data_IF_885151332541
#
_entry.id   IF_885151332541
#
_cell.length_a   1.000
_cell.length_b   1.000
_cell.length_c   1.000
_cell.angle_alpha   90.00
_cell.angle_beta   90.00
_cell.angle_gamma   90.00
#
_symmetry.space_group_name_H-M   'P 1'
#
loop_
_entity.id
_entity.type
_entity.pdbx_description
1 polymer ?
#
# COMPACT_ATOMS: atom_id res chain seq x y z
N UNK A 1 -9.17 -7.75 1.12
CA UNK A 1 -9.02 -8.72 1.70
C UNK A 1 -7.72 -9.10 2.93
N UNK A 2 -7.62 -7.79 3.59
CA UNK A 2 -6.61 -7.95 4.17
C UNK A 2 -7.09 -7.99 5.80
N UNK A 3 -8.59 -7.88 5.85
CA UNK A 3 -9.43 -8.06 7.40
C UNK A 3 -10.74 -8.36 6.60
N UNK A 4 -10.16 -10.10 6.54
CA UNK A 4 -11.80 -10.73 6.24
C UNK A 4 -12.51 -11.00 7.57
N UNK A 5 -12.12 -10.90 8.53
CA UNK A 5 -12.70 -10.76 9.68
C UNK A 5 -13.22 -9.51 9.79
N UNK A 6 -13.28 -8.42 9.69
CA UNK A 6 -13.30 -7.38 10.07
C UNK A 6 -14.78 -6.65 9.45
N UNK A 7 -15.95 -6.76 10.03
CA UNK A 7 -17.01 -6.16 9.96
C UNK A 7 -17.29 -4.93 9.42
N UNK A 8 -16.82 -3.59 10.28
CA UNK A 8 -16.60 -2.56 9.80
C UNK A 8 -16.07 -1.84 8.52
N UNK A 9 -15.01 -2.54 7.81
CA UNK A 9 -14.68 -3.00 6.48
C UNK A 9 -15.59 -3.24 5.85
N UNK A 10 -16.27 -4.38 5.73
CA UNK A 10 -17.23 -5.09 4.70
C UNK A 10 -18.72 -4.40 4.41
N UNK A 11 -19.13 -2.88 5.72
CA UNK A 11 -20.10 -1.91 5.71
C UNK A 11 -19.48 -1.04 4.82
N UNK A 12 -18.10 -1.07 5.05
CA UNK A 12 -17.65 0.07 4.15
C UNK A 12 -17.67 -0.16 2.81
N UNK A 13 -17.67 -1.41 2.15
CA UNK A 13 -17.47 -1.53 0.95
C UNK A 13 -18.81 -1.52 0.47
N UNK A 14 -20.00 -1.60 0.92
CA UNK A 14 -21.24 -1.50 1.16
C UNK A 14 -21.71 -0.15 0.46
N UNK A 15 -20.92 0.89 0.93
CA UNK A 15 -20.89 1.94 0.29
C UNK A 15 -20.41 3.13 -0.61
N UNK A 16 -19.61 2.07 -1.59
CA UNK A 16 -18.60 1.91 -2.43
C UNK A 16 -19.42 2.12 -3.82
N UNK A 17 -19.12 2.88 -5.10
CA UNK A 17 -19.64 2.96 -6.17
C UNK A 17 -19.95 1.59 -6.64
N UNK A 18 -21.23 1.46 -7.53
CA UNK A 18 -21.71 0.24 -7.83
C UNK A 18 -20.55 -1.03 -8.92
N UNK A 19 -20.02 -0.21 -9.69
CA UNK A 19 -18.58 -0.53 -10.62
C UNK A 19 -17.61 -1.25 -10.02
N UNK A 20 -17.34 -0.51 -8.50
CA UNK A 20 -16.24 -1.45 -7.89
C UNK A 20 -16.65 -2.54 -7.08
N UNK A 21 -18.33 -2.38 -6.67
CA UNK A 21 -18.59 -3.39 -5.72
C UNK A 21 -18.89 -4.62 -6.43
N UNK A 22 -19.48 -4.24 -7.86
CA UNK A 22 -19.58 -5.38 -9.03
C UNK A 22 -18.46 -6.05 -9.52
N UNK A 23 -16.88 -5.70 -8.93
CA UNK A 23 -15.99 -5.95 -9.62
C UNK A 23 -15.43 -7.52 -9.15
N UNK A 24 -14.84 -8.18 -9.69
CA UNK A 24 -14.36 -9.79 -9.68
C UNK A 24 -13.95 -9.59 -8.43
N UNK A 25 -12.69 -8.39 -8.42
CA UNK A 25 -11.90 -8.64 -7.01
C UNK A 25 -12.51 -8.51 -5.63
N UNK A 26 -13.87 -7.58 -5.29
CA UNK A 26 -14.00 -7.02 -4.41
C UNK A 26 -15.75 -8.06 -4.53
N UNK A 27 -16.35 -8.54 -5.61
CA UNK A 27 -17.12 -10.23 -4.96
C UNK A 27 -16.55 -11.15 -4.68
N UNK A 28 -15.54 -11.20 -5.26
CA UNK A 28 -14.57 -12.47 -4.29
C UNK A 28 -13.98 -12.14 -3.27
N UNK A 29 -14.09 -11.04 -2.50
CA UNK A 29 -13.72 -10.58 -1.15
C UNK A 29 -14.72 -10.65 -0.32
N UNK A 30 -16.00 -10.29 -0.86
CA UNK A 30 -17.21 -10.30 0.05
C UNK A 30 -17.63 -12.12 0.34
N UNK A 31 -17.45 -12.94 -0.71
CA UNK A 31 -17.62 -13.92 -0.64
C UNK A 31 -16.69 -15.01 -0.05
N UNK A 32 -15.41 -14.65 0.42
CA UNK A 32 -14.32 -15.23 1.49
C UNK A 32 -14.63 -14.91 2.80
N UNK A 33 -15.28 -13.57 2.98
CA UNK A 33 -15.31 -12.68 4.07
C UNK A 33 -16.40 -13.73 4.78
N UNK A 34 -18.07 -13.75 3.83
CA UNK A 34 -18.92 -14.72 4.26
C UNK A 34 -18.63 -15.82 4.55
N UNK A 35 -18.09 -17.21 3.95
CA UNK A 35 -17.49 -17.96 3.98
C UNK A 35 -16.95 -18.04 5.56
N UNK A 36 -16.04 -17.16 5.86
CA UNK A 36 -15.45 -17.09 7.24
C UNK A 36 -16.48 -17.00 8.09
N UNK A 37 -16.94 -16.07 8.24
CA UNK A 37 -18.18 -15.43 9.21
C UNK A 37 -19.16 -16.30 9.60
N UNK A 38 -20.04 -17.32 8.22
CA UNK A 38 -20.34 -18.98 8.37
C UNK A 38 -20.07 -19.57 8.59
N UNK A 39 -18.30 -19.80 9.31
CA UNK A 39 -17.83 -21.47 9.22
C UNK A 39 -18.00 -21.78 8.15
N UNK A 40 -17.86 -21.81 7.41
CA UNK A 40 -17.98 -22.75 5.93
C UNK A 40 -16.47 -22.29 5.04
N UNK A 41 -15.38 -23.23 5.91
CA UNK A 41 -14.44 -23.71 5.46
C UNK A 41 -13.93 -23.89 4.56
N UNK A 42 -15.33 -24.99 3.83
CA UNK A 42 -14.63 -25.81 2.68
C UNK A 42 -14.89 -24.88 1.46
N UNK A 43 -16.21 -23.83 1.98
CA UNK A 43 -15.85 -22.93 0.68
C UNK A 43 -15.18 -21.81 0.59
N UNK A 44 -14.92 -21.34 1.67
CA UNK A 44 -13.44 -20.38 1.74
C UNK A 44 -11.99 -20.68 0.89
N UNK A 45 -11.72 -22.26 0.70
CA UNK A 45 -10.62 -23.04 0.19
C UNK A 45 -11.24 -23.23 -1.29
N UNK A 46 -11.94 -23.27 -1.39
CA UNK A 46 -12.78 -23.85 -3.01
C UNK A 46 -12.76 -22.46 -3.47
N UNK A 47 -13.13 -21.56 -3.15
CA UNK A 47 -13.26 -19.67 -3.59
C UNK A 47 -11.94 -19.53 -4.49
N UNK A 48 -10.81 -19.95 -3.06
CA UNK A 48 -9.51 -19.44 -3.19
C UNK A 48 -9.32 -20.70 -4.44
N UNK A 49 -8.79 -21.97 -4.58
CA UNK A 49 -8.67 -22.60 -5.57
C UNK A 49 -9.10 -22.80 -6.98
N UNK A 50 -10.54 -22.32 -6.68
CA UNK A 50 -11.11 -21.79 -8.48
C UNK A 50 -11.03 -20.66 -8.69
N UNK A 51 -11.14 -19.29 -8.13
CA UNK A 51 -11.89 -17.79 -8.63
C UNK A 51 -10.44 -16.93 -8.07
N UNK A 52 -9.47 -17.19 -7.13
CA UNK A 52 -8.34 -16.36 -6.55
C UNK A 52 -7.23 -16.58 -7.76
N UNK A 53 -6.72 -15.47 -7.93
CA UNK A 53 -5.31 -14.72 -8.57
C UNK A 53 -4.58 -15.26 -7.51
N UNK A 54 -3.24 -15.44 -7.84
CA UNK A 54 -1.88 -16.00 -7.54
C UNK A 54 -1.90 -14.77 -5.99
N UNK A 55 -1.49 -13.41 -6.12
CA UNK A 55 -1.70 -12.54 -5.30
C UNK A 55 -2.68 -12.44 -4.25
N UNK A 56 -3.93 -12.96 -4.61
CA UNK A 56 -5.02 -13.31 -3.45
C UNK A 56 -4.81 -14.18 -2.96
N UNK A 57 -4.44 -15.36 -3.78
CA UNK A 57 -4.09 -16.33 -2.60
C UNK A 57 -3.12 -15.96 -1.68
N UNK A 58 -1.76 -15.51 -2.08
CA UNK A 58 -0.84 -14.98 -0.69
C UNK A 58 -1.46 -14.03 -0.15
N UNK A 59 -2.12 -12.94 -0.45
CA UNK A 59 -2.67 -12.26 1.09
C UNK A 59 -3.49 -12.95 1.74
N UNK A 60 -4.28 -14.28 1.15
CA UNK A 60 -5.02 -14.90 1.96
C UNK A 60 -4.37 -15.77 2.74
N UNK A 61 -3.16 -16.29 2.58
CA UNK A 61 -2.51 -17.55 3.19
C UNK A 61 -2.00 -17.33 4.43
N UNK A 62 -2.15 -15.62 5.12
CA UNK A 62 -1.85 -15.38 6.87
C UNK A 62 -3.57 -16.05 7.05
N UNK A 63 -4.36 -16.30 6.38
CA UNK A 63 -5.52 -16.92 7.56
C UNK A 63 -5.81 -18.35 7.33
N UNK A 64 -4.56 -19.20 6.33
CA UNK A 64 -4.74 -20.25 6.68
C UNK A 64 -4.77 -21.48 7.54
N UNK A 65 -3.58 -21.53 8.61
CA UNK A 65 -3.54 -21.82 9.89
C UNK A 65 -5.12 -21.44 10.55
N UNK A 66 -4.99 -20.39 10.54
CA UNK A 66 -5.86 -19.72 11.54
C UNK A 66 -7.84 -20.61 11.40
N UNK A 67 -7.67 -20.55 9.69
CA UNK A 67 -9.04 -21.29 9.08
C UNK A 67 -9.14 -22.96 9.31
N UNK A 68 -8.21 -23.36 9.23
CA UNK A 68 -8.02 -24.76 9.38
C UNK A 68 -8.26 -25.19 10.98
N UNK A 69 -7.42 -24.57 11.94
CA UNK A 69 -7.33 -24.67 13.15
C UNK A 69 -9.59 -24.85 13.51
N UNK A 70 -9.50 -23.76 13.02
CA UNK A 70 -11.32 -23.31 13.17
C UNK A 70 -11.46 -24.49 12.78
N UNK A 71 -11.77 -24.71 11.42
CA UNK A 71 -12.26 -25.95 10.96
C UNK A 71 -12.28 -27.27 11.49
N UNK A 72 -10.83 -27.94 11.78
CA UNK A 72 -10.28 -29.04 12.38
C UNK A 72 -11.22 -29.04 14.17
N UNK A 73 -11.49 -27.71 14.82
CA UNK A 73 -12.24 -27.74 15.92
C UNK A 73 -13.47 -27.93 15.26
N UNK A 74 -14.11 -27.79 14.66
CA UNK A 74 -15.48 -27.50 14.25
C UNK A 74 -15.73 -28.98 13.74
N UNK A 75 -14.91 -29.49 13.15
CA UNK A 75 -15.29 -31.16 12.69
C UNK A 75 -14.93 -32.11 14.13
N UNK A 76 -14.28 -31.58 14.74
CA UNK A 76 -13.93 -32.38 16.30
C UNK A 76 -15.08 -32.47 16.80
N UNK A 77 -15.95 -31.16 17.74
CA UNK A 77 -17.07 -31.24 17.69
C UNK A 77 -18.06 -31.47 17.03
N UNK A 78 -18.29 -31.76 16.16
CA UNK A 78 -19.80 -32.19 15.43
C UNK A 78 -18.92 -33.68 15.53
N UNK A 79 -18.22 -34.41 15.43
CA UNK A 79 -18.15 -35.73 14.93
C UNK A 79 -18.17 -36.70 16.45
N UNK A 80 -18.19 -35.82 16.98
CA UNK A 80 -17.99 -36.74 18.68
C UNK A 80 -16.91 -37.15 18.97
N UNK A 81 -16.72 -38.02 20.00
CA UNK A 81 -15.45 -38.46 21.04
C UNK A 81 -15.35 -39.31 20.20
N UNK A 82 -13.30 -39.69 19.55
CA UNK A 82 -12.73 -41.22 19.16
C UNK A 82 -13.66 -40.89 17.94
N UNK A 83 -14.19 -40.00 17.13
CA UNK A 83 -14.80 -40.44 15.96
C UNK A 83 -13.77 -40.38 14.58
N UNK A 84 -14.21 -41.04 13.81
CA UNK A 84 -12.74 -41.64 12.76
C UNK A 84 -13.43 -40.81 11.51
N UNK A 85 -12.56 -40.56 10.96
CA UNK A 85 -12.69 -39.38 9.53
C UNK A 85 -11.40 -40.57 8.19
N UNK A 86 -11.63 -40.17 7.28
CA UNK A 86 -10.89 -40.11 6.17
C UNK A 86 -10.17 -39.05 5.58
N UNK A 87 -8.82 -39.40 6.17
CA UNK A 87 -7.34 -38.53 5.90
C UNK A 87 -7.95 -38.15 4.61
N UNK A 88 -8.21 -38.86 3.49
CA UNK A 88 -8.04 -38.38 1.92
C UNK A 88 -9.37 -37.20 1.57
N UNK A 89 -10.01 -37.10 2.65
CA UNK A 89 -10.86 -36.44 2.61
C UNK A 89 -10.67 -35.27 3.06
N UNK A 90 -9.92 -35.37 4.04
CA UNK A 90 -9.62 -33.72 5.28
C UNK A 90 -8.59 -33.27 4.67
N UNK A 91 -7.62 -33.61 3.72
CA UNK A 91 -6.12 -32.90 3.45
C UNK A 91 -6.66 -32.30 1.82
N UNK A 92 -7.38 -32.56 1.30
CA UNK A 92 -8.53 -32.22 0.14
C UNK A 92 -9.40 -30.78 0.42
N UNK A 93 -10.10 -31.25 1.26
CA UNK A 93 -11.47 -29.75 1.61
C UNK A 93 -10.49 -28.99 2.41
N UNK A 94 -9.56 -28.75 3.36
CA UNK A 94 -8.21 -28.16 4.28
C UNK A 94 -7.46 -27.58 2.77
N UNK A 95 -7.39 -28.28 2.15
CA UNK A 95 -6.36 -27.95 1.05
C UNK A 95 -4.83 -27.81 1.09
N UNK A 96 -4.70 -28.66 1.81
CA UNK A 96 -2.88 -29.12 2.09
C UNK A 96 -2.54 -29.65 0.81
N UNK A 97 -1.46 -29.65 0.24
CA UNK A 97 -0.85 -29.80 -0.92
C UNK A 97 -0.95 -31.79 -0.86
N UNK A 98 -0.52 -32.27 0.02
CA UNK A 98 -0.05 -33.82 -0.14
C UNK A 98 -0.51 -34.13 1.56
N UNK A 99 -0.65 -35.41 1.46
CA UNK A 99 -1.13 -36.33 2.64
C UNK A 99 0.00 -36.29 3.84
N UNK A 100 1.07 -36.13 3.41
CA UNK A 100 2.11 -36.13 4.76
C UNK A 100 2.00 -34.61 5.32
N UNK A 101 1.86 -33.60 4.59
CA UNK A 101 1.94 -32.50 5.12
C UNK A 101 1.11 -31.92 5.79
N UNK A 102 -0.57 -32.90 5.70
CA UNK A 102 -1.75 -32.73 6.43
C UNK A 102 -1.13 -33.33 7.68
N UNK A 103 -0.72 -34.87 7.70
CA UNK A 103 -0.41 -35.51 8.84
C UNK A 103 0.58 -34.87 9.71
N UNK A 104 1.79 -33.95 9.16
CA UNK A 104 2.41 -33.12 10.01
C UNK A 104 1.88 -32.11 10.67
N UNK A 105 0.63 -31.48 9.95
CA UNK A 105 0.03 -30.10 10.54
C UNK A 105 -1.05 -30.73 11.48
N UNK A 106 -1.57 -32.07 11.13
CA UNK A 106 -2.27 -32.27 11.87
C UNK A 106 -2.20 -32.65 13.02
N UNK A 107 -0.44 -33.23 13.12
CA UNK A 107 0.08 -33.93 14.69
C UNK A 107 -0.20 -32.65 15.67
N UNK A 108 0.44 -31.50 15.22
CA UNK A 108 0.16 -30.38 15.92
C UNK A 108 -1.01 -30.00 16.91
N UNK A 109 -2.06 -30.20 15.84
CA UNK A 109 -3.52 -29.78 16.48
C UNK A 109 -3.84 -31.02 17.55
N UNK A 110 -2.52 -32.45 17.94
CA UNK A 110 -3.63 -32.75 18.46
C UNK A 110 -3.97 -34.18 17.99
N UNK A 111 -4.51 -33.98 16.55
CA UNK A 111 -5.07 -34.88 16.00
C UNK A 111 -4.32 -36.75 15.46
N UNK A 112 -4.26 -37.39 15.90
CA UNK A 112 -3.67 -38.65 15.47
C UNK A 112 -4.44 -39.33 14.24
N UNK A 113 -3.51 -40.01 13.73
CA UNK A 113 -3.60 -40.96 13.01
C UNK A 113 -4.27 -42.62 13.09
N UNK A 114 -5.13 -43.10 12.67
CA UNK A 114 -5.87 -44.28 13.09
C UNK A 114 -4.40 -45.60 12.69
N UNK A 115 -4.05 -46.09 14.45
CA UNK A 115 -3.01 -47.19 14.08
C UNK A 115 -3.76 -48.97 13.55
N UNK A 116 -5.58 -48.46 13.23
CA UNK A 116 -5.27 -49.89 12.23
C UNK A 116 -5.87 -49.88 10.96
N UNK A 117 -6.16 -48.38 10.38
CA UNK A 117 -6.30 -47.84 9.36
C UNK A 117 -5.28 -46.73 9.14
N UNK A 118 -3.82 -46.25 8.01
CA UNK A 118 -3.70 -45.38 7.98
C UNK A 118 -4.07 -44.01 6.70
N UNK A 119 -5.63 -44.82 6.21
CA UNK A 119 -5.94 -43.97 5.65
C UNK A 119 -6.60 -42.91 6.79
N UNK A 120 -7.31 -43.14 7.90
CA UNK A 120 -7.83 -42.75 8.57
C UNK A 120 -7.59 -42.12 9.61
N UNK A 121 -7.79 -40.98 10.21
CA UNK A 121 -7.49 -40.10 11.45
C UNK A 121 -8.86 -40.18 12.14
N UNK A 122 -8.13 -40.22 13.74
CA UNK A 122 -9.00 -40.13 14.96
C UNK A 122 -9.16 -38.50 15.11
N UNK A 123 -10.58 -37.98 15.19
CA UNK A 123 -10.93 -36.90 15.87
C UNK A 123 -11.31 -36.53 17.56
N UNK A 124 -10.72 -36.65 18.16
CA UNK A 124 -11.04 -36.22 19.37
C UNK A 124 -10.86 -34.48 19.90
N UNK A 125 -12.19 -33.83 20.74
CA UNK A 125 -11.61 -32.62 20.83
C UNK A 125 -10.70 -32.07 22.39
N UNK A 126 -10.97 -33.30 22.81
CA UNK A 126 -9.64 -33.51 24.12
C UNK A 126 -8.50 -33.23 24.24
N UNK A 127 -8.11 -33.46 22.88
CA UNK A 127 -6.81 -33.93 22.63
C UNK A 127 -6.17 -32.76 21.72
N UNK A 128 -7.13 -31.33 21.51
CA UNK A 128 -7.44 -30.52 20.19
C UNK A 128 -6.69 -29.19 20.84
N UNK A 129 -5.48 -29.03 20.34
CA UNK A 129 -4.24 -27.63 20.08
C UNK A 129 -4.40 -26.95 20.03
N UNK A 130 -5.28 -25.86 21.01
CA UNK A 130 -5.75 -24.35 19.43
C UNK A 130 -4.89 -23.74 19.30
N UNK A 131 -3.75 -23.74 20.43
CA UNK A 131 -2.83 -22.26 20.16
C UNK A 131 -1.21 -23.12 19.49
N UNK A 132 -1.63 -24.13 19.14
CA UNK A 132 -0.44 -24.93 18.01
C UNK A 132 -0.25 -23.41 17.45
N UNK A 133 1.35 -23.53 17.31
CA UNK A 133 2.05 -22.80 16.37
C UNK A 133 2.25 -22.92 15.25
N UNK A 134 2.36 -23.67 14.06
CA UNK A 134 2.38 -24.11 13.07
C UNK A 134 2.87 -23.34 12.19
N UNK A 135 3.55 -23.24 11.46
CA UNK A 135 5.48 -22.45 10.48
C UNK A 135 3.68 -22.39 9.62
N UNK A 136 4.43 -21.15 8.97
CA UNK A 136 3.38 -20.25 7.77
C UNK A 136 3.90 -21.10 6.28
N UNK A 137 3.73 -21.74 5.60
CA UNK A 137 4.59 -22.79 4.87
C UNK A 137 3.77 -22.49 3.52
N UNK A 138 4.58 -22.41 2.53
CA UNK A 138 3.93 -22.04 1.44
C UNK A 138 3.72 -23.34 0.88
N UNK A 139 2.12 -23.11 0.01
CA UNK A 139 1.53 -24.19 -0.73
C UNK A 139 1.92 -24.45 -2.46
N UNK A 140 1.76 -25.00 -2.81
CA UNK A 140 2.01 -25.57 -4.56
C UNK A 140 1.29 -25.35 -4.92
N UNK A 141 -0.19 -25.08 -4.31
CA UNK A 141 -0.73 -24.85 -5.13
C UNK A 141 -0.97 -24.05 -5.04
N UNK A 142 -0.92 -22.65 -4.33
CA UNK A 142 -0.82 -21.42 -5.11
C UNK A 142 0.12 -21.12 -5.65
N UNK A 143 1.60 -21.64 -5.66
CA UNK A 143 2.30 -21.70 -6.26
C UNK A 143 2.54 -21.97 -7.87
N UNK A 144 1.28 -22.88 -7.98
CA UNK A 144 0.90 -23.14 -9.33
C UNK A 144 0.50 -22.42 -9.84
N UNK A 145 -0.37 -21.46 -9.28
CA UNK A 145 -1.22 -20.22 -10.09
C UNK A 145 -0.41 -19.26 -10.83
N UNK A 146 0.96 -18.96 -10.17
CA UNK A 146 2.06 -18.43 -10.40
C UNK A 146 1.99 -18.53 -11.80
N UNK A 147 1.62 -17.94 -13.11
CA UNK A 147 1.69 -18.11 -14.68
C UNK A 147 2.70 -17.06 -15.28
N UNK A 148 3.01 -15.97 -14.49
CA UNK A 148 3.62 -14.66 -14.87
C UNK A 148 4.77 -14.72 -14.76
N UNK A 149 5.55 -13.79 -15.16
CA UNK A 149 6.84 -13.30 -14.59
C UNK A 149 6.61 -12.11 -13.44
N UNK A 150 7.68 -12.35 -12.58
CA UNK A 150 7.56 -11.37 -11.50
C UNK A 150 7.54 -10.32 -11.56
N UNK A 151 7.63 -9.67 -12.96
CA UNK A 151 7.90 -7.86 -13.02
C UNK A 151 6.56 -8.30 -12.93
N UNK A 152 5.29 -9.40 -14.38
CA UNK A 152 4.02 -9.00 -14.23
C UNK A 152 3.08 -8.88 -13.30
N UNK A 153 3.53 -9.96 -12.32
CA UNK A 153 2.74 -10.15 -11.50
C UNK A 153 2.70 -8.80 -10.06
N UNK A 154 3.95 -7.85 -10.45
CA UNK A 154 4.49 -6.53 -9.07
C UNK A 154 4.06 -5.69 -9.81
N UNK A 155 3.45 -5.47 -11.75
CA UNK A 155 3.06 -4.21 -12.33
C UNK A 155 1.53 -4.36 -12.69
N UNK A 156 1.35 -6.08 -13.26
CA UNK A 156 -0.25 -6.26 -13.50
C UNK A 156 -0.33 -6.63 -14.92
N UNK A 157 -0.66 -6.85 -15.83
CA UNK A 157 -0.84 -7.58 -16.62
C UNK A 157 -0.97 -6.61 -17.94
N UNK A 158 -1.14 -5.25 -17.62
CA UNK A 158 -0.03 -4.36 -18.56
C UNK A 158 1.06 -3.71 -18.57
N UNK A 159 1.68 -4.23 -19.71
CA UNK A 159 2.86 -4.01 -20.12
C UNK A 159 3.19 -2.39 -19.02
N UNK A 160 3.88 -2.44 -17.82
CA UNK A 160 4.73 -1.82 -17.57
C UNK A 160 6.20 -1.28 -18.00
N UNK A 161 5.98 -0.24 -18.96
CA UNK A 161 7.24 0.56 -19.68
C UNK A 161 7.56 1.40 -18.55
N UNK A 162 9.02 1.15 -17.69
CA UNK A 162 9.70 1.88 -17.22
C UNK A 162 9.57 3.22 -18.22
N UNK A 163 9.04 3.92 -18.03
CA UNK A 163 9.18 5.15 -18.35
C UNK A 163 10.91 5.37 -17.88
N UNK A 164 11.86 5.71 -19.12
CA UNK A 164 13.20 6.00 -19.06
C UNK A 164 13.11 7.01 -17.81
N UNK A 165 13.93 6.63 -16.93
CA UNK A 165 14.69 7.56 -15.80
C UNK A 165 14.92 8.67 -16.44
N UNK A 166 14.22 9.85 -16.79
CA UNK A 166 14.93 10.80 -17.32
C UNK A 166 16.21 11.08 -16.83
N UNK A 167 17.76 10.58 -17.82
CA UNK A 167 18.68 10.55 -17.03
C UNK A 167 19.03 11.25 -16.00
N UNK A 168 19.60 10.92 -14.65
CA UNK A 168 19.59 11.47 -13.83
C UNK A 168 20.59 13.09 -13.97
N UNK A 169 20.16 14.32 -14.02
CA UNK A 169 21.11 14.92 -14.23
C UNK A 169 22.16 15.01 -13.75
N UNK A 170 23.62 14.95 -13.91
CA UNK A 170 24.51 14.15 -12.82
C UNK A 170 25.39 15.90 -13.09
N UNK A 171 25.06 16.65 -12.04
CA UNK A 171 25.01 18.09 -11.17
C UNK A 171 26.37 18.39 -10.82
N UNK A 172 27.34 17.63 -10.74
CA UNK A 172 28.40 17.26 -10.36
C UNK A 172 29.86 17.36 -11.76
N UNK A 173 31.03 18.00 -11.79
CA UNK A 173 31.69 17.58 -12.78
C UNK A 173 32.75 16.47 -11.99
N UNK A 174 34.19 16.72 -12.92
CA UNK A 174 34.91 15.12 -12.85
C UNK A 174 35.67 15.86 -11.59
N UNK A 175 35.10 16.81 -10.98
CA UNK A 175 36.19 17.57 -9.85
C UNK A 175 35.06 17.36 -8.48
N UNK A 176 34.35 16.82 -8.46
CA UNK A 176 33.02 16.41 -7.72
C UNK A 176 32.57 18.27 -7.10
N UNK A 177 32.48 19.52 -7.65
CA UNK A 177 32.33 20.66 -7.79
C UNK A 177 30.23 20.58 -8.78
N UNK A 178 29.43 20.87 -7.61
CA UNK A 178 28.47 20.96 -8.01
C UNK A 178 28.04 22.40 -9.03
N UNK A 179 27.79 21.92 -10.01
CA UNK A 179 28.09 22.85 -11.38
C UNK A 179 27.07 22.72 -12.27
N UNK A 180 26.42 21.99 -12.44
CA UNK A 180 25.32 21.33 -13.75
C UNK A 180 23.95 21.08 -13.02
N UNK A 181 23.43 22.13 -12.53
CA UNK A 181 22.35 22.49 -12.07
C UNK A 181 20.63 22.80 -12.93
N UNK A 182 20.09 22.14 -13.90
CA UNK A 182 18.81 22.77 -14.60
C UNK A 182 18.09 23.83 -13.84
N UNK A 183 17.61 23.53 -12.96
CA UNK A 183 16.65 24.41 -12.35
C UNK A 183 17.59 26.08 -11.74
N UNK A 184 18.73 25.61 -11.27
CA UNK A 184 19.43 26.82 -11.04
C UNK A 184 19.91 27.84 -12.29
N UNK A 185 20.27 27.02 -13.50
CA UNK A 185 20.56 27.45 -14.90
C UNK A 185 18.75 28.47 -15.33
N UNK A 186 18.00 27.60 -15.48
CA UNK A 186 16.90 28.00 -15.42
C UNK A 186 16.32 29.39 -14.83
N UNK A 187 16.59 29.63 -13.39
CA UNK A 187 16.13 31.05 -12.47
C UNK A 187 17.59 32.00 -12.73
N UNK A 188 18.45 31.60 -12.84
CA UNK A 188 19.90 32.61 -13.08
C UNK A 188 19.19 33.42 -14.86
N UNK A 189 18.90 32.11 -15.52
CA UNK A 189 18.37 32.88 -17.14
C UNK A 189 17.26 34.21 -16.76
N UNK A 190 16.24 33.29 -16.37
CA UNK A 190 15.22 34.23 -15.71
C UNK A 190 15.34 35.53 -15.25
N UNK A 191 15.90 35.79 -14.52
CA UNK A 191 16.85 37.06 -13.66
C UNK A 191 17.92 37.61 -14.36
N UNK A 192 18.56 37.02 -15.54
CA UNK A 192 19.89 37.83 -16.05
C UNK A 192 20.85 37.71 -15.65
N UNK A 193 21.02 36.51 -14.44
CA UNK A 193 22.12 37.47 -13.11
C UNK A 193 23.60 36.38 -13.86
N UNK A 194 23.24 36.05 -15.59
CA UNK A 194 24.53 34.91 -16.27
C UNK A 194 25.86 36.45 -15.45
N UNK A 195 25.93 37.38 -15.80
CA UNK A 195 27.21 38.21 -16.13
C UNK A 195 27.40 38.64 -14.46
N UNK A 196 26.53 38.38 -13.25
CA UNK A 196 27.11 38.83 -11.86
C UNK A 196 27.50 37.62 -11.19
N UNK A 197 26.99 35.81 -11.56
CA UNK A 197 27.78 34.78 -11.18
C UNK A 197 29.19 34.72 -11.99
N UNK A 198 29.37 35.23 -12.97
CA UNK A 198 30.63 35.20 -13.64
C UNK A 198 31.40 36.17 -13.42
N UNK A 199 31.35 37.48 -12.74
CA UNK A 199 31.69 38.13 -12.12
C UNK A 199 32.53 37.70 -10.67
N UNK A 200 31.34 37.17 -9.66
CA UNK A 200 31.78 36.58 -8.62
C UNK A 200 32.60 35.52 -8.93
N UNK A 201 32.75 34.31 -9.71
CA UNK A 201 33.67 33.43 -10.04
C UNK A 201 35.05 33.91 -10.29
N UNK A 202 35.00 34.86 -11.11
CA UNK A 202 35.65 35.70 -11.55
C UNK A 202 37.44 36.58 -10.31
N UNK A 203 36.53 36.68 -9.35
CA UNK A 203 36.80 37.46 -8.53
C UNK A 203 37.15 36.67 -7.07
N UNK A 204 36.95 35.55 -7.13
CA UNK A 204 37.54 34.33 -6.12
C UNK A 204 38.66 33.92 -6.73
N UNK A 205 39.28 34.49 -7.65
CA UNK A 205 40.49 33.64 -8.51
C UNK A 205 41.70 34.88 -7.76
N UNK A 206 41.79 35.50 -7.57
CA UNK A 206 42.65 36.48 -6.86
C UNK A 206 43.60 36.74 -5.31
N UNK A 207 44.20 36.12 -5.09
CA UNK A 207 45.09 35.48 -3.55
C UNK A 207 44.81 37.46 -3.08
N UNK A 208 44.17 37.94 -2.14
CA UNK A 208 43.95 39.39 -1.22
C UNK A 208 43.64 38.65 -0.60
N UNK A 209 44.81 38.82 0.81
CA UNK A 209 44.37 38.08 2.22
C UNK A 209 44.00 38.87 3.15
N UNK A 210 43.85 40.54 2.65
CA UNK A 210 43.71 41.48 3.85
C UNK A 210 42.42 42.46 3.83
N UNK A 211 41.05 41.99 2.84
CA UNK A 211 39.39 43.06 2.48
C UNK A 211 38.61 42.10 2.98
N UNK A 212 38.95 40.86 3.34
CA UNK A 212 37.62 39.30 3.58
C UNK A 212 36.19 40.11 4.42
N UNK A 213 37.05 40.77 5.56
CA UNK A 213 35.87 41.37 6.82
C UNK A 213 35.01 42.10 6.25
N UNK A 214 35.30 43.17 5.86
CA UNK A 214 34.57 44.93 4.94
C UNK A 214 33.56 44.33 3.68
N UNK A 215 34.02 43.56 3.04
CA UNK A 215 33.42 43.14 1.78
C UNK A 215 32.21 41.75 2.05
N UNK A 216 32.76 41.10 3.00
CA UNK A 216 31.93 40.02 3.48
C UNK A 216 30.41 40.07 4.57
N UNK A 217 30.72 41.62 4.94
CA UNK A 217 29.62 42.40 5.94
C UNK A 217 28.84 42.92 4.85
N UNK A 218 29.34 43.90 3.89
CA UNK A 218 28.90 44.14 2.67
C UNK A 218 27.85 43.60 1.84
N UNK A 219 28.06 42.57 1.46
CA UNK A 219 27.65 41.51 1.01
C UNK A 219 26.61 40.93 1.61
N UNK A 220 26.50 40.59 2.86
CA UNK A 220 26.03 39.93 3.83
C UNK A 220 24.82 41.08 4.17
N UNK A 221 25.01 41.97 3.94
CA UNK A 221 24.11 42.96 4.24
C UNK A 221 22.83 43.56 2.93
N UNK A 222 23.79 43.65 1.59
CA UNK A 222 23.06 43.33 0.36
C UNK A 222 22.34 42.10 0.47
N UNK A 223 22.65 41.02 0.55
CA UNK A 223 22.07 39.80 0.41
C UNK A 223 20.53 39.91 1.20
N UNK A 224 20.72 40.17 2.58
CA UNK A 224 19.91 40.09 3.49
C UNK A 224 18.89 41.42 3.24
N UNK A 225 19.48 42.75 2.96
CA UNK A 225 18.13 44.02 2.13
C UNK A 225 17.57 43.14 0.77
N UNK A 226 17.85 42.69 -0.01
CA UNK A 226 17.55 42.02 -1.25
C UNK A 226 16.55 41.29 -0.99
N UNK A 227 16.65 39.83 0.11
CA UNK A 227 15.86 39.07 0.25
C UNK A 227 14.69 39.94 1.38
N UNK A 228 15.14 40.56 1.78
CA UNK A 228 13.96 41.46 2.66
C UNK A 228 12.79 42.02 1.63
N UNK A 229 13.22 43.27 0.42
CA UNK A 229 12.78 43.54 -0.74
C UNK A 229 11.67 42.43 -1.14
N UNK A 230 12.14 41.33 -1.31
CA UNK A 230 11.77 40.38 -2.52
C UNK A 230 10.51 39.69 -1.24
N UNK A 231 10.42 39.18 -0.43
CA UNK A 231 10.12 38.95 0.95
C UNK A 231 8.82 39.67 1.15
N UNK A 232 9.10 41.28 0.94
CA UNK A 232 8.05 41.88 1.48
C UNK A 232 7.36 42.30 -0.47
N UNK A 233 7.20 42.12 -1.48
CA UNK A 233 7.25 42.76 -2.24
C UNK A 233 6.00 41.20 -3.04
N UNK A 234 6.58 40.19 -2.27
CA UNK A 234 5.94 38.70 -2.62
C UNK A 234 4.56 38.37 -1.43
N UNK A 235 4.51 39.27 -0.43
CA UNK A 235 3.96 39.21 0.75
C UNK A 235 3.11 40.45 0.24
N UNK A 236 2.91 41.76 -0.27
CA UNK A 236 2.01 42.59 -0.51
C UNK A 236 1.13 41.88 -1.90
N UNK A 237 1.62 41.56 -2.80
CA UNK A 237 1.17 41.00 -3.81
C UNK A 237 0.24 39.69 -3.48
N UNK A 238 0.59 38.64 -2.56
CA UNK A 238 -0.14 37.44 -2.24
C UNK A 238 -0.59 38.51 -1.43
N UNK A 239 -0.91 39.70 -0.70
CA UNK A 239 -2.06 40.18 0.65
C UNK A 239 -3.30 41.10 -0.62
N UNK A 240 -2.83 41.59 -1.59
CA UNK A 240 -3.25 41.98 -2.37
C UNK A 240 -4.18 40.87 -3.22
N UNK A 241 -4.08 39.67 -3.69
CA UNK A 241 -4.34 38.65 -4.31
C UNK A 241 -5.67 37.94 -3.54
N UNK A 242 -5.23 37.90 -1.83
CA UNK A 242 -6.14 37.63 -1.34
C UNK A 242 -7.25 38.76 -0.75
N UNK A 243 -6.58 39.40 -0.41
CA UNK A 243 -8.02 40.52 -0.38
C UNK A 243 -9.15 40.84 -1.48
N UNK A 244 -8.72 40.60 -2.68
CA UNK A 244 -9.41 40.62 -4.16
C UNK A 244 -10.28 39.30 -3.87
N UNK A 245 -9.38 38.22 -3.69
CA UNK A 245 -10.46 37.25 -3.22
C UNK A 245 -11.74 37.03 -2.26
N UNK A 246 -11.00 37.54 -1.15
CA UNK A 246 -12.48 38.02 0.11
C UNK A 246 -13.50 38.65 -0.55
N UNK A 247 -12.85 40.24 -1.17
CA UNK A 247 -13.96 41.17 -1.53
C UNK A 247 -14.86 40.41 -2.99
N UNK A 248 -14.15 39.42 -3.50
CA UNK A 248 -15.45 38.95 -4.22
C UNK A 248 -16.45 37.70 -4.04
N UNK A 249 -16.05 37.07 -2.73
CA UNK A 249 -17.08 36.52 -1.88
C UNK A 249 -17.75 36.94 -1.12
N UNK A 250 -17.12 37.92 -0.74
CA UNK A 250 -18.31 38.57 0.23
C UNK A 250 -19.32 39.61 -0.83
N UNK A 251 -18.65 40.11 -2.01
CA UNK A 251 -20.14 40.79 -3.20
C UNK A 251 -21.09 39.50 -3.32
N UNK A 252 -20.29 38.14 -3.61
CA UNK A 252 -20.59 36.83 -4.16
C UNK A 252 -22.73 36.71 -2.97
N UNK A 253 -22.10 36.65 -1.68
CA UNK A 253 -22.80 36.77 -0.48
C UNK A 253 -23.98 37.54 -0.45
N UNK A 254 -23.32 38.83 -0.55
CA UNK A 254 -24.16 40.54 -0.70
C UNK A 254 -25.67 40.03 -2.16
N UNK A 255 -25.35 39.38 -2.94
CA UNK A 255 -25.90 39.69 -4.40
C UNK A 255 -26.79 38.17 -3.93
N UNK A 256 -26.70 37.51 -3.81
CA UNK A 256 -27.51 35.92 -3.39
C UNK A 256 -28.55 36.22 -1.64
N UNK A 257 -27.61 37.55 -1.18
CA UNK A 257 -29.17 37.50 0.26
C UNK A 257 -29.77 38.37 -0.41
N UNK A 258 -29.82 39.44 -1.47
CA UNK A 258 -30.21 40.30 -1.96
C UNK A 258 -31.52 40.12 -2.54
N UNK A 259 -31.25 39.04 -3.69
CA UNK A 259 -32.17 38.40 -5.08
C UNK A 259 -32.75 37.37 -3.63
N UNK A 260 -32.87 36.60 -2.86
CA UNK A 260 -33.08 35.93 -1.98
C UNK A 260 -34.67 36.49 -1.50
N UNK A 261 -34.30 37.74 -0.54
CA UNK A 261 -35.20 39.18 0.01
C UNK A 261 -36.25 39.59 -1.32
N UNK A 262 -35.67 39.35 -2.22
CA UNK A 262 -36.68 40.30 -3.65
C UNK A 262 -37.33 39.33 -4.27
N UNK A 263 -37.44 37.91 -3.82
CA UNK A 263 -38.26 36.76 -4.21
C UNK A 263 -39.21 36.31 -3.01
N UNK A 264 -39.35 36.98 -1.94
CA UNK A 264 -40.07 36.68 -0.58
C UNK A 264 -40.69 37.42 -0.54
N UNK A 265 -41.15 39.02 -1.41
CA UNK A 265 -41.96 39.55 -0.88
C UNK A 265 -43.10 39.52 -2.04
#
# INVERSE_FOLDING_TARGET
MLHLYDSNILRQVLSYRKEVRDSRPVRLALQLSSALQNKNYVRFFRLLKRDATFLQCCICHRYFNDVQAKALLTMMTAYGRNSVFPLDTIWRVLAWDDREDALKSLALYGVQQNDMDCDQIILNRDHFIQDAAPDLKPYRWVDAKNTSPWSQVAHGPVPFSFSPISTVPDSFDDSDIYNKDEVLSSIFEKYSLQSEAQQMMLTERQPAAESRNRESRETQQWIKSKVERVVNEVADEQSSSLCRATAVEEFSESLSSSLIDSIIK
#
